data_IF_205241029220
#
_entry.id   IF_205241029220
#
_cell.length_a   1.000
_cell.length_b   1.000
_cell.length_c   1.000
_cell.angle_alpha   90.00
_cell.angle_beta   90.00
_cell.angle_gamma   90.00
#
_symmetry.space_group_name_H-M   'P 1'
#
loop_
_entity.id
_entity.type
_entity.pdbx_description
1 polymer ?
#
# COMPACT_ATOMS: atom_id res chain seq x y z
N UNK A 1 6.75 25.16 -14.88
CA UNK A 1 7.70 23.73 -15.99
C UNK A 1 7.15 22.19 -15.33
N UNK A 2 5.95 21.79 -16.04
CA UNK A 2 5.70 20.57 -15.65
C UNK A 2 6.47 19.16 -15.23
N UNK A 3 6.07 18.99 -14.42
CA UNK A 3 6.80 17.67 -13.71
C UNK A 3 6.73 16.39 -14.59
N UNK A 4 8.14 15.42 -15.46
CA UNK A 4 7.57 14.59 -16.09
C UNK A 4 7.45 13.38 -15.37
N UNK A 5 5.94 12.49 -16.11
CA UNK A 5 5.77 11.07 -15.64
C UNK A 5 6.23 10.66 -14.09
N UNK A 6 7.84 10.27 -14.95
CA UNK A 6 8.76 9.64 -13.63
C UNK A 6 9.13 10.38 -12.31
N UNK A 7 9.50 11.55 -12.42
CA UNK A 7 9.10 12.54 -11.51
C UNK A 7 8.26 12.60 -10.46
N UNK A 8 6.88 12.56 -11.18
CA UNK A 8 5.68 12.13 -10.44
C UNK A 8 5.55 11.27 -9.74
N UNK A 9 6.12 9.79 -10.31
CA UNK A 9 5.85 8.74 -9.78
C UNK A 9 6.84 8.67 -8.52
N UNK A 10 8.30 8.90 -8.47
CA UNK A 10 9.48 8.90 -7.58
C UNK A 10 8.56 9.81 -6.36
N UNK A 11 7.78 11.07 -7.03
CA UNK A 11 7.48 11.62 -5.47
C UNK A 11 6.69 11.26 -4.78
N UNK A 12 5.36 10.46 -5.23
CA UNK A 12 4.30 9.34 -5.22
C UNK A 12 5.07 8.60 -3.93
N UNK A 13 5.93 7.52 -5.02
CA UNK A 13 6.65 7.12 -3.80
C UNK A 13 7.33 7.24 -2.24
N UNK A 14 8.02 8.55 -2.59
CA UNK A 14 8.29 8.83 -1.26
C UNK A 14 7.44 9.91 -0.54
N UNK A 15 6.15 9.64 -0.83
CA UNK A 15 5.07 10.17 -0.43
C UNK A 15 4.53 9.23 0.61
N UNK A 16 3.88 8.11 -0.05
CA UNK A 16 3.46 7.28 0.73
C UNK A 16 4.55 6.18 2.03
N UNK A 17 5.87 6.30 1.21
CA UNK A 17 6.80 5.56 2.42
C UNK A 17 6.60 7.05 3.30
N UNK A 18 7.14 7.81 3.36
CA UNK A 18 6.51 8.81 4.51
C UNK A 18 5.89 8.48 5.46
N UNK A 19 4.50 8.97 5.21
CA UNK A 19 3.79 8.70 5.38
C UNK A 19 3.48 6.83 6.16
N UNK A 20 3.97 6.27 6.06
CA UNK A 20 3.68 4.97 6.40
C UNK A 20 5.02 4.86 7.35
N UNK A 21 5.80 5.32 7.41
CA UNK A 21 6.84 4.91 8.33
C UNK A 21 6.39 6.33 9.61
N UNK A 22 6.10 7.58 9.27
CA UNK A 22 6.07 8.54 10.48
C UNK A 22 5.55 8.27 11.53
N UNK A 23 4.46 6.93 11.41
CA UNK A 23 4.63 6.34 13.01
C UNK A 23 5.18 5.65 13.49
N UNK A 24 5.77 4.91 12.95
CA UNK A 24 6.34 3.96 13.28
C UNK A 24 6.34 2.52 13.31
N UNK A 25 4.87 2.16 12.69
CA UNK A 25 4.52 0.92 12.34
C UNK A 25 4.82 -0.02 11.39
N UNK A 26 5.69 0.73 10.71
CA UNK A 26 6.46 0.35 9.33
C UNK A 26 7.84 0.50 8.87
N UNK A 27 8.23 -0.52 8.42
CA UNK A 27 9.23 -0.22 7.61
C UNK A 27 9.34 0.03 6.06
N UNK A 28 9.85 0.52 5.22
CA UNK A 28 8.98 0.82 3.45
C UNK A 28 10.49 0.38 2.61
N UNK A 29 10.33 -0.48 1.92
CA UNK A 29 11.57 -0.40 0.90
C UNK A 29 11.11 0.12 -0.10
N UNK A 30 12.10 1.03 -0.81
CA UNK A 30 11.78 1.76 -1.88
C UNK A 30 12.32 0.58 -3.36
N UNK A 31 11.63 0.21 -4.21
CA UNK A 31 11.94 -0.80 -4.95
C UNK A 31 12.34 -0.02 -6.82
N UNK A 32 11.98 1.03 -6.60
CA UNK A 32 12.51 1.58 -7.55
C UNK A 32 12.10 1.78 -9.41
N UNK A 33 10.57 1.37 -9.26
CA UNK A 33 10.44 1.07 -10.74
C UNK A 33 10.74 -0.57 -11.04
N UNK A 34 11.72 -1.36 -10.38
CA UNK A 34 12.51 -2.59 -10.85
C UNK A 34 11.39 -4.20 -10.93
N UNK A 35 10.79 -3.99 -10.14
CA UNK A 35 10.00 -4.67 -9.77
C UNK A 35 8.40 -4.66 -10.77
N UNK A 36 8.23 -5.49 -11.70
CA UNK A 36 6.52 -5.37 -12.56
C UNK A 36 5.74 -5.38 -11.05
N UNK A 37 4.67 -4.47 -11.23
CA UNK A 37 3.44 -4.95 -10.79
C UNK A 37 3.23 -3.77 -8.91
N UNK A 38 4.21 -3.33 -8.22
CA UNK A 38 4.33 -2.90 -7.15
C UNK A 38 5.55 -2.17 -6.98
N UNK A 39 5.53 -1.08 -6.37
CA UNK A 39 6.82 -0.08 -6.43
C UNK A 39 7.30 -0.14 -4.44
N UNK A 40 6.44 -0.84 -3.95
CA UNK A 40 6.92 -0.50 -2.63
C UNK A 40 7.12 -2.13 -1.90
N UNK A 41 7.74 -2.65 -0.85
CA UNK A 41 7.71 -3.25 -0.49
C UNK A 41 7.16 -3.11 1.51
N UNK A 42 6.73 -3.31 2.11
CA UNK A 42 6.87 -3.11 3.11
C UNK A 42 6.14 -3.78 4.50
N UNK A 43 7.45 -3.53 5.77
CA UNK A 43 6.99 -4.65 6.85
C UNK A 43 6.49 -3.96 7.78
N UNK A 44 5.56 -4.82 8.80
CA UNK A 44 5.26 -4.52 10.04
C UNK A 44 6.43 -4.11 11.19
N UNK A 45 6.46 -3.52 11.41
CA UNK A 45 7.41 -2.99 13.16
C UNK A 45 6.56 -4.28 14.09
N UNK A 46 7.37 -5.19 14.13
CA UNK A 46 6.50 -6.21 15.57
C UNK A 46 6.21 -5.28 16.24
N UNK A 47 5.70 -5.44 17.31
CA UNK A 47 4.93 -5.73 18.83
C UNK A 47 5.94 -6.57 19.39
N UNK A 48 6.40 -6.76 19.86
CA UNK A 48 7.41 -7.95 20.81
C UNK A 48 6.34 -8.58 22.24
N UNK A 49 5.63 -7.70 22.64
CA UNK A 49 4.79 -8.18 23.69
C UNK A 49 3.74 -8.60 23.09
N UNK A 50 3.75 -8.07 22.04
CA UNK A 50 2.36 -8.90 21.61
C UNK A 50 2.77 -10.06 20.39
N UNK A 51 3.53 -10.55 20.40
CA UNK A 51 4.61 -11.99 19.59
C UNK A 51 4.16 -11.71 18.22
N UNK A 52 4.24 -10.20 18.07
CA UNK A 52 4.34 -10.01 16.23
C UNK A 52 4.97 -10.61 15.62
N UNK A 53 4.70 -10.78 14.21
CA UNK A 53 5.83 -11.16 13.16
C UNK A 53 5.79 -10.26 12.13
N UNK A 54 7.36 -9.83 11.88
CA UNK A 54 7.47 -8.80 10.79
C UNK A 54 7.27 -9.33 9.18
N UNK A 55 5.62 -8.92 8.97
CA UNK A 55 4.79 -9.40 7.93
C UNK A 55 4.80 -8.41 7.09
N UNK A 56 5.32 -8.80 6.00
CA UNK A 56 5.00 -7.94 4.51
C UNK A 56 4.09 -7.93 4.01
N UNK A 57 4.02 -6.66 3.18
CA UNK A 57 2.68 -6.31 2.13
C UNK A 57 3.32 -5.44 0.96
N UNK A 58 2.83 -5.39 0.34
CA UNK A 58 3.16 -5.08 -1.47
C UNK A 58 2.39 -3.70 -1.45
N UNK A 59 2.46 -2.85 -2.14
CA UNK A 59 1.87 -1.29 -3.23
C UNK A 59 2.21 -0.88 -3.94
N UNK A 60 1.46 -0.63 -4.89
CA UNK A 60 1.53 -0.37 -5.73
C UNK A 60 1.04 1.10 -5.64
N UNK A 61 2.00 2.35 -6.01
CA UNK A 61 1.72 3.85 -5.98
C UNK A 61 0.99 4.17 -7.27
N UNK A 62 0.43 5.18 -7.57
CA UNK A 62 -0.01 5.77 -8.52
C UNK A 62 0.11 7.73 -8.03
N UNK A 63 0.48 8.60 -8.34
CA UNK A 63 0.75 9.77 -8.23
C UNK A 63 -0.22 10.87 -9.26
N UNK A 64 -0.85 11.86 -9.06
CA UNK A 64 -1.17 13.04 -9.66
C UNK A 64 -0.71 14.27 -9.62
N UNK A 65 -0.49 14.99 -9.77
CA UNK A 65 -0.45 16.07 -10.35
C UNK A 65 -1.65 17.31 -10.80
N UNK A 66 -2.70 16.52 -11.55
CA UNK A 66 -4.18 17.22 -11.93
C UNK A 66 -4.43 18.12 -10.88
N UNK A 67 -4.67 19.22 -11.49
CA UNK A 67 -5.61 20.41 -10.79
C UNK A 67 -7.10 19.76 -10.22
N UNK A 68 -7.89 19.00 -11.35
CA UNK A 68 -9.21 17.98 -10.73
C UNK A 68 -8.49 16.39 -10.72
N UNK A 69 -7.88 15.74 -9.33
CA UNK A 69 -7.76 14.77 -9.22
C UNK A 69 -8.74 13.76 -8.96
N UNK A 70 -10.00 14.34 -8.61
CA UNK A 70 -11.34 13.77 -7.84
C UNK A 70 -11.78 13.19 -9.01
N UNK A 71 -12.90 12.35 -9.11
CA UNK A 71 -14.13 11.84 -10.11
C UNK A 71 -15.42 13.02 -9.05
N UNK A 72 -15.86 13.39 -10.18
CA UNK A 72 -17.08 14.35 -9.75
C UNK A 72 -18.48 14.17 -8.68
N UNK A 73 -18.79 12.34 -9.28
CA UNK A 73 -20.09 11.59 -8.37
C UNK A 73 -19.47 10.90 -7.13
N UNK A 74 -18.71 10.62 -6.67
CA UNK A 74 -18.44 10.39 -5.43
C UNK A 74 -17.04 10.87 -4.56
N UNK A 75 -16.25 11.89 -5.39
CA UNK A 75 -15.37 12.51 -4.57
C UNK A 75 -13.90 11.45 -4.72
N UNK A 76 -13.62 10.43 -5.55
CA UNK A 76 -13.04 9.57 -5.50
C UNK A 76 -11.46 10.20 -6.23
N UNK A 77 -10.53 9.86 -5.73
CA UNK A 77 -9.20 9.61 -6.57
C UNK A 77 -9.18 8.96 -7.31
N UNK A 78 -8.70 9.38 -8.62
CA UNK A 78 -8.62 8.60 -9.95
C UNK A 78 -7.24 8.06 -9.93
N UNK A 79 -6.96 6.87 -9.57
CA UNK A 79 -5.70 6.20 -9.72
C UNK A 79 -5.59 5.01 -10.94
N UNK A 80 -5.87 5.32 -12.20
CA UNK A 80 -6.00 4.30 -12.66
C UNK A 80 -4.72 3.23 -12.97
N UNK A 81 -4.63 2.20 -13.13
CA UNK A 81 -4.10 0.96 -13.00
C UNK A 81 -4.11 -0.38 -13.82
N UNK A 82 -3.59 -0.13 -14.87
CA UNK A 82 -3.39 -1.44 -16.08
C UNK A 82 -4.01 -2.73 -15.41
N UNK A 83 -4.64 -3.69 -15.90
CA UNK A 83 -5.54 -4.73 -15.57
C UNK A 83 -4.51 -5.68 -15.69
N UNK A 84 -3.25 -6.00 -16.05
CA UNK A 84 -2.44 -6.87 -16.14
C UNK A 84 -1.49 -6.41 -14.89
N UNK A 85 -1.08 -5.43 -14.61
CA UNK A 85 0.01 -4.97 -13.43
C UNK A 85 -1.22 -4.90 -12.07
N UNK A 86 -2.75 -5.07 -12.25
CA UNK A 86 -3.41 -5.36 -11.15
C UNK A 86 -3.75 -6.66 -11.06
N UNK A 87 -3.70 -7.78 -11.75
CA UNK A 87 -3.55 -9.25 -11.84
C UNK A 87 -2.28 -9.41 -11.54
N UNK A 88 -1.13 -8.83 -11.60
CA UNK A 88 0.14 -9.65 -11.24
C UNK A 88 0.36 -8.83 -9.60
N UNK A 89 -0.05 -8.15 -9.48
CA UNK A 89 0.07 -7.52 -8.20
C UNK A 89 -0.88 -8.87 -7.04
N UNK A 90 -2.38 -8.86 -8.09
CA UNK A 90 -3.61 -10.04 -6.89
C UNK A 90 -2.76 -11.07 -6.91
N UNK A 91 -2.20 -11.74 -7.62
CA UNK A 91 -1.26 -13.15 -7.94
C UNK A 91 -0.55 -13.40 -7.13
N UNK A 92 -0.03 -12.44 -6.59
CA UNK A 92 1.30 -12.45 -5.58
C UNK A 92 0.48 -13.01 -3.55
N UNK A 93 1.10 -14.21 -3.23
CA UNK A 93 1.05 -14.80 -2.45
C UNK A 93 1.00 -13.66 -0.82
N UNK A 94 1.02 -12.05 -1.34
CA UNK A 94 1.69 -11.30 -0.57
C UNK A 94 0.05 -10.17 0.05
N UNK A 95 -0.72 -9.58 0.74
CA UNK A 95 -1.47 -8.70 1.24
C UNK A 95 -1.25 -7.87 0.38
N UNK A 96 -1.80 -7.24 -0.82
CA UNK A 96 -1.58 -5.78 -1.78
C UNK A 96 -2.12 -5.15 -2.00
N UNK A 97 -2.02 -3.66 -1.99
CA UNK A 97 -2.43 -2.13 -1.87
C UNK A 97 -2.41 -1.26 -3.13
N UNK A 98 -3.55 -0.63 -3.29
CA UNK A 98 -3.21 0.57 -4.46
C UNK A 98 -3.18 1.87 -3.25
N UNK A 99 -1.97 2.46 -3.36
CA UNK A 99 -1.76 3.56 -2.80
C UNK A 99 -1.55 5.01 -4.20
N UNK A 100 -2.91 6.09 -4.08
CA UNK A 100 -2.75 6.89 -4.57
C UNK A 100 -2.82 8.08 -3.86
N UNK A 101 -1.76 9.08 -4.72
CA UNK A 101 -1.18 10.18 -4.29
C UNK A 101 -1.66 12.03 -4.77
N UNK A 102 -2.24 12.76 -4.43
CA UNK A 102 -2.33 13.96 -4.88
C UNK A 102 -1.58 14.93 -4.72
N UNK A 103 -0.11 15.31 -5.16
CA UNK A 103 0.77 15.74 -5.31
C UNK A 103 0.47 17.23 -4.82
N UNK A 104 -0.95 17.86 -5.23
CA UNK A 104 -1.37 19.28 -4.60
C UNK A 104 -1.21 19.38 -3.22
N UNK A 105 -1.73 18.58 -2.44
CA UNK A 105 -2.11 17.97 -0.95
C UNK A 105 -0.78 17.54 -0.28
N UNK A 106 0.03 16.30 -0.87
CA UNK A 106 0.75 16.15 -0.07
C UNK A 106 -0.90 14.36 0.87
N UNK A 107 -1.35 14.50 0.33
CA UNK A 107 -2.34 13.46 0.87
C UNK A 107 -2.20 12.26 0.14
N UNK A 108 -2.42 10.92 0.66
CA UNK A 108 -2.48 9.19 0.38
C UNK A 108 -3.64 8.79 0.57
N UNK A 109 -4.36 8.38 -0.37
CA UNK A 109 -5.09 7.50 0.24
C UNK A 109 -4.60 5.96 -0.85
N UNK A 110 -5.49 4.69 0.59
CA UNK A 110 -5.00 3.47 0.53
C UNK A 110 -6.61 2.93 0.06
N UNK A 111 -6.33 1.70 -0.59
CA UNK A 111 -7.37 0.74 -0.97
C UNK A 111 -7.02 -0.90 -1.09
N UNK A 112 -7.41 -2.16 -0.48
CA UNK A 112 -6.97 -3.23 -0.81
C UNK A 112 -6.92 -3.38 -1.98
N UNK A 113 -5.73 -4.16 -3.08
CA UNK A 113 -5.84 -4.34 -4.58
C UNK A 113 -7.14 -5.30 -4.32
N UNK A 114 -7.21 -6.57 -3.87
CA UNK A 114 -8.07 -7.49 -4.13
C UNK A 114 -9.65 -7.22 -3.64
N UNK A 115 -10.81 -7.94 -4.22
CA UNK A 115 -11.91 -7.70 -3.50
C UNK A 115 -12.23 -8.50 -2.39
N UNK A 116 -12.73 -7.87 -1.44
CA UNK A 116 -13.35 -8.01 -0.33
C UNK A 116 -14.77 -7.42 -0.25
N UNK A 117 -15.43 -7.21 -1.11
CA UNK A 117 -16.44 -7.15 -1.21
C UNK A 117 -16.54 -5.39 -2.31
N UNK A 118 -15.49 -4.64 -1.66
CA UNK A 118 -15.36 -3.55 -2.40
C UNK A 118 -14.04 -3.37 -2.81
N UNK A 119 -13.76 -4.14 -4.43
CA UNK A 119 -12.47 -4.34 -5.07
C UNK A 119 -11.99 -2.69 -5.59
N UNK A 120 -10.66 -2.62 -5.52
CA UNK A 120 -10.49 -1.52 -6.52
C UNK A 120 -10.91 -0.98 -8.41
N UNK A 121 -11.42 0.05 -8.14
CA UNK A 121 -12.25 0.38 -9.77
C UNK A 121 -11.95 0.87 -10.56
N UNK A 122 -10.73 1.40 -10.47
CA UNK A 122 -9.91 2.27 -11.22
C UNK A 122 -9.83 3.77 -10.29
N UNK A 123 -10.09 4.26 -9.21
CA UNK A 123 -10.21 5.09 -8.22
C UNK A 123 -10.28 4.93 -6.87
N UNK A 124 -9.87 5.61 -5.65
CA UNK A 124 -9.40 4.80 -4.26
C UNK A 124 -10.83 5.90 -3.73
N UNK A 125 -11.28 5.45 -2.47
CA UNK A 125 -12.78 6.40 -1.98
C UNK A 125 -11.18 7.29 -0.70
N UNK A 126 -11.84 8.28 -0.18
CA UNK A 126 -11.14 9.09 1.03
C UNK A 126 -11.25 8.32 2.63
N UNK A 127 -11.99 7.00 2.47
CA UNK A 127 -12.40 6.15 3.37
C UNK A 127 -11.19 5.93 4.27
N UNK A 128 -9.63 5.44 3.68
CA UNK A 128 -8.69 5.49 4.33
C UNK A 128 -7.53 6.57 3.62
N UNK A 129 -7.71 8.11 4.13
CA UNK A 129 -6.60 9.08 3.75
C UNK A 129 -5.89 9.44 4.92
N UNK A 130 -4.27 9.28 4.53
CA UNK A 130 -3.29 9.67 5.26
C UNK A 130 -3.00 11.01 5.06
N UNK A 131 -3.60 12.13 5.98
CA UNK A 131 -3.07 13.56 5.89
C UNK A 131 -1.63 14.28 6.30
N UNK A 132 -0.87 14.83 5.37
CA UNK A 132 0.47 15.70 5.77
C UNK A 132 0.35 16.34 7.04
N UNK A 133 1.06 15.90 8.01
CA UNK A 133 1.16 16.69 9.66
C UNK A 133 -0.11 16.83 10.28
N UNK A 134 -1.28 14.90 10.10
CA UNK A 134 -1.44 14.61 10.67
C UNK A 134 -1.41 13.26 11.58
N UNK A 135 -0.28 13.47 12.10
CA UNK A 135 0.00 11.78 12.63
C UNK A 135 -0.70 11.20 13.75
N UNK A 136 -1.36 11.83 14.26
CA UNK A 136 -2.50 11.19 15.52
C UNK A 136 -3.54 10.01 14.67
N UNK A 137 -4.34 11.22 13.80
CA UNK A 137 -5.20 10.38 12.93
C UNK A 137 -4.52 9.47 11.82
N UNK A 138 -3.48 9.65 11.12
CA UNK A 138 -2.94 8.82 10.37
C UNK A 138 -2.59 7.55 11.29
N UNK A 139 -2.09 7.77 12.75
CA UNK A 139 -1.62 6.62 13.26
C UNK A 139 -2.84 5.90 13.99
N UNK A 140 -4.26 5.69 13.97
CA UNK A 140 -5.16 5.27 14.08
C UNK A 140 -5.67 4.30 12.82
N UNK A 141 -5.61 4.67 11.42
CA UNK A 141 -5.92 4.24 10.31
C UNK A 141 -4.23 3.42 10.04
N UNK A 142 -3.43 3.41 10.50
CA UNK A 142 -2.38 2.67 9.86
C UNK A 142 -1.96 1.70 10.99
N UNK A 143 -2.68 1.61 12.01
CA UNK A 143 -3.48 0.64 13.09
C UNK A 143 -3.96 -0.53 12.29
N UNK A 144 -4.95 0.25 11.98
CA UNK A 144 -6.15 -0.89 11.09
C UNK A 144 -5.50 -1.18 9.84
N UNK A 145 -4.75 -0.81 9.42
CA UNK A 145 -3.56 -1.02 7.95
C UNK A 145 -2.89 -2.66 8.47
N UNK A 146 -2.26 -2.22 9.52
CA UNK A 146 -1.59 -3.31 10.42
C UNK A 146 -2.45 -4.53 10.79
N UNK A 147 -3.34 -4.05 11.52
CA UNK A 147 -4.42 -5.49 11.76
C UNK A 147 -4.64 -6.39 10.41
N UNK A 148 -5.16 -5.69 9.42
CA UNK A 148 -5.40 -6.21 8.18
C UNK A 148 -4.65 -6.99 7.54
N UNK A 149 -3.01 -6.11 7.42
CA UNK A 149 -2.02 -7.66 7.13
C UNK A 149 -1.98 -8.84 8.23
N UNK A 150 -1.61 -8.30 9.44
CA UNK A 150 -2.02 -9.37 9.89
C UNK A 150 -2.79 -10.62 9.91
N UNK A 151 -4.35 -10.08 9.93
CA UNK A 151 -5.28 -11.03 9.56
C UNK A 151 -4.93 -11.84 8.57
N UNK A 152 -4.48 -11.26 7.18
CA UNK A 152 -4.00 -11.97 6.39
C UNK A 152 -2.70 -13.50 6.48
N UNK A 153 -2.07 -13.05 6.80
CA UNK A 153 -0.83 -13.38 7.46
C UNK A 153 -1.45 -14.87 8.53
N UNK A 154 -2.43 -14.37 9.36
CA UNK A 154 -2.58 -15.74 10.64
C UNK A 154 -3.76 -16.62 9.42
N UNK A 155 -4.77 -15.68 8.55
CA UNK A 155 -6.06 -16.96 7.72
C UNK A 155 -4.73 -17.59 6.91
N UNK A 156 -3.31 -17.74 5.89
CA UNK A 156 -2.54 -18.45 5.31
C UNK A 156 -2.09 -19.87 6.29
N UNK A 157 -2.28 -19.86 7.50
CA UNK A 157 -1.64 -20.79 8.60
C UNK A 157 -0.47 -21.17 7.88
N UNK A 158 0.84 -20.24 8.09
CA UNK A 158 2.00 -20.40 7.36
C UNK A 158 2.55 -21.27 8.72
N UNK A 159 2.43 -21.52 10.02
CA UNK A 159 2.86 -21.87 11.21
C UNK A 159 2.88 -23.34 10.76
N UNK A 160 2.24 -24.06 9.75
CA UNK A 160 1.94 -25.45 9.80
C UNK A 160 2.87 -25.61 8.48
N UNK A 161 3.93 -24.63 7.43
CA UNK A 161 4.40 -25.04 6.39
C UNK A 161 5.59 -25.60 6.70
N UNK A 162 6.02 -27.03 6.33
CA UNK A 162 7.09 -27.52 6.56
C UNK A 162 7.95 -27.28 4.70
N UNK A 163 9.24 -26.56 4.87
CA UNK A 163 9.56 -26.78 3.33
C UNK A 163 10.60 -28.28 3.00
N UNK A 164 9.55 -28.77 1.80
CA UNK A 164 10.08 -30.01 1.43
C UNK A 164 11.39 -30.90 1.62
N UNK A 165 12.04 -29.69 1.04
CA UNK A 165 13.50 -29.79 1.03
C UNK A 165 14.38 -30.14 2.08
N UNK A 166 14.00 -30.33 3.33
CA UNK A 166 14.83 -30.20 4.34
C UNK A 166 14.12 -31.71 4.99
N UNK A 167 12.96 -32.61 4.39
CA UNK A 167 13.35 -33.70 4.38
C UNK A 167 14.15 -34.43 3.40
N UNK A 168 14.61 -34.17 2.86
CA UNK A 168 16.04 -34.65 1.95
C UNK A 168 17.20 -34.59 2.89
N UNK A 169 17.68 -33.78 3.85
CA UNK A 169 18.92 -33.77 4.48
C UNK A 169 19.02 -34.71 6.24
#
# INVERSE_FOLDING_TARGET
>A
MALTSNVIGDIGEMEVSTRLMETGLFIVFLLGGKVPAFDLLAEIVPDTNAQEKPYQFLIQVKSTDDANPFTQADHRLKTPVLNDKLNALIDRPLPSYIAGVDLNTSEVYLVPAFDRGAGYGGSIPDTFRLVKGNRAANTALLQLLKNDVIDYWRGLDIDVYKPSFHSAL
#
